data_IF_462563796941
#
_entry.id   IF_462563796941
#
_cell.length_a   1.000
_cell.length_b   1.000
_cell.length_c   1.000
_cell.angle_alpha   90.00
_cell.angle_beta   90.00
_cell.angle_gamma   90.00
#
_symmetry.space_group_name_H-M   'P 1'
#
loop_
_entity.id
_entity.type
_entity.pdbx_description
1 polymer ?
#
# COMPACT_ATOMS: atom_id res chain seq x y z
N UNK A 1 3.06 16.93 14.33
CA UNK A 1 1.98 17.34 13.40
C UNK A 1 3.31 15.90 13.13
N UNK A 2 2.32 14.69 12.76
CA UNK A 2 2.93 13.05 12.11
C UNK A 2 3.17 13.95 10.65
N UNK A 3 4.73 13.28 10.51
CA UNK A 3 4.81 13.58 8.93
C UNK A 3 4.49 12.23 8.46
N UNK A 4 4.51 12.38 6.85
CA UNK A 4 4.39 11.10 6.47
C UNK A 4 5.47 10.14 6.35
N UNK A 5 6.98 10.81 6.36
CA UNK A 5 7.89 10.18 7.12
C UNK A 5 7.71 9.04 7.99
N UNK A 6 7.00 10.24 9.19
CA UNK A 6 6.61 8.99 10.80
C UNK A 6 6.01 8.02 10.56
N UNK A 7 4.78 8.15 9.69
CA UNK A 7 4.22 7.37 9.68
C UNK A 7 4.71 5.83 8.97
N UNK A 8 5.55 6.35 7.71
CA UNK A 8 6.00 5.25 6.90
C UNK A 8 7.07 4.35 7.73
N UNK A 9 7.59 4.90 8.66
CA UNK A 9 8.52 4.25 9.12
C UNK A 9 7.98 3.46 10.06
N UNK A 10 6.69 3.15 11.00
CA UNK A 10 6.20 2.21 11.92
C UNK A 10 5.17 1.58 10.80
N UNK A 11 5.58 0.59 9.94
CA UNK A 11 5.13 -0.43 9.51
C UNK A 11 4.24 -1.65 10.34
N UNK A 12 3.18 -1.62 10.01
CA UNK A 12 2.32 -2.78 10.87
C UNK A 12 2.73 -4.19 9.47
N UNK A 13 3.17 -5.03 10.31
CA UNK A 13 2.90 -6.53 9.38
C UNK A 13 1.83 -6.73 8.97
N UNK A 14 0.47 -6.71 10.10
CA UNK A 14 -0.49 -7.42 9.78
C UNK A 14 -1.44 -5.94 10.24
N UNK A 15 -2.41 -6.09 9.11
CA UNK A 15 -3.78 -5.27 9.56
C UNK A 15 -5.16 -5.52 9.26
N UNK A 16 -5.86 -6.01 10.35
CA UNK A 16 -7.45 -6.19 9.89
C UNK A 16 -7.76 -5.59 9.19
N UNK A 17 -9.23 -6.33 8.56
CA UNK A 17 -10.19 -5.70 7.50
C UNK A 17 -11.09 -4.08 7.79
N UNK A 18 -11.51 -4.58 9.43
CA UNK A 18 -11.83 -3.38 9.70
C UNK A 18 -11.01 -1.92 9.64
N UNK A 19 -9.27 -1.98 10.19
CA UNK A 19 -8.49 -0.89 9.96
C UNK A 19 -7.83 -0.51 8.61
N UNK A 20 -8.53 -1.38 7.42
CA UNK A 20 -8.48 -0.63 6.11
C UNK A 20 -9.14 0.01 5.61
N UNK A 21 -8.99 1.15 5.25
CA UNK A 21 -9.58 2.60 4.33
C UNK A 21 -9.65 2.06 3.39
N UNK A 22 -11.60 2.45 2.88
CA UNK A 22 -11.65 1.79 1.55
C UNK A 22 -11.70 0.65 0.97
N UNK A 23 -11.95 -0.98 2.37
CA UNK A 23 -12.15 -2.01 2.20
C UNK A 23 -12.33 -2.70 0.89
N UNK A 24 -14.09 -1.89 0.74
CA UNK A 24 -14.70 -2.05 -1.04
C UNK A 24 -14.02 -2.70 -1.78
N UNK A 25 -12.56 -1.92 -1.75
CA UNK A 25 -11.42 -1.50 -2.97
C UNK A 25 -10.12 -2.50 -2.65
N UNK A 26 -10.46 -3.50 -1.67
CA UNK A 26 -8.89 -3.93 -0.99
C UNK A 26 -8.80 -4.59 -2.46
N UNK A 27 -9.24 -5.62 -3.23
CA UNK A 27 -9.21 -7.03 -3.56
C UNK A 27 -8.40 -6.40 -4.57
N UNK A 28 -9.28 -5.12 -5.70
CA UNK A 28 -8.28 -4.36 -6.90
C UNK A 28 -6.98 -3.73 -6.17
N UNK A 29 -6.99 -3.87 -5.21
CA UNK A 29 -5.27 -2.58 -4.82
C UNK A 29 -4.44 -3.87 -4.40
N UNK A 30 -5.19 -5.24 -3.96
CA UNK A 30 -3.58 -6.27 -3.50
C UNK A 30 -3.83 -6.72 -4.97
N UNK A 31 -4.48 -7.16 -5.39
CA UNK A 31 -4.07 -7.49 -7.05
C UNK A 31 -3.33 -6.25 -8.09
N UNK A 32 -3.23 -5.23 -7.76
CA UNK A 32 -1.84 -4.15 -8.26
C UNK A 32 -1.38 -4.35 -7.59
N UNK A 33 -1.21 -4.26 -6.44
CA UNK A 33 -0.08 -4.46 -5.65
C UNK A 33 1.13 -6.01 -5.77
N UNK A 34 0.43 -7.07 -5.84
CA UNK A 34 1.17 -8.00 -6.43
C UNK A 34 1.42 -8.11 -7.84
N UNK A 35 0.52 -7.47 -8.49
CA UNK A 35 1.26 -7.66 -10.09
C UNK A 35 2.71 -6.82 -10.24
N UNK A 36 2.57 -5.50 -9.64
CA UNK A 36 4.00 -5.01 -9.34
C UNK A 36 5.23 -5.75 -8.16
N UNK A 37 4.65 -5.91 -7.16
CA UNK A 37 6.06 -6.38 -6.61
C UNK A 37 4.78 -8.66 -6.25
N UNK A 38 5.89 -8.75 -6.01
CA UNK A 38 4.97 -10.25 -6.64
C UNK A 38 4.93 -11.12 -5.17
N UNK A 39 3.42 -11.33 -4.87
CA UNK A 39 3.19 -11.58 -3.42
C UNK A 39 3.69 -10.88 -1.97
N UNK A 40 3.80 -9.37 -2.49
CA UNK A 40 3.61 -8.57 -1.35
C UNK A 40 2.67 -8.52 -0.20
N UNK A 41 1.52 -8.97 -1.00
CA UNK A 41 0.23 -8.83 -0.02
C UNK A 41 -0.07 -10.30 0.27
N UNK A 42 0.19 -11.05 1.57
CA UNK A 42 -0.35 -12.25 1.89
C UNK A 42 -1.97 -11.76 2.43
N UNK A 43 -3.09 -12.35 1.74
CA UNK A 43 -4.79 -12.18 2.13
C UNK A 43 -4.86 -13.74 2.90
N UNK A 44 -4.92 -13.46 4.49
CA UNK A 44 -5.75 -14.10 5.81
C UNK A 44 -6.71 -13.67 6.01
N UNK A 45 -7.27 -14.82 6.76
CA UNK A 45 -8.37 -14.39 7.39
C UNK A 45 -9.17 -13.64 8.18
N UNK A 46 -9.60 -12.66 7.93
CA UNK A 46 -10.02 -11.53 8.59
C UNK A 46 -8.29 -10.18 8.59
N UNK A 47 -7.56 -10.68 8.27
CA UNK A 47 -6.43 -9.28 7.41
C UNK A 47 -5.49 -9.54 6.34
N UNK A 48 -4.88 -8.72 6.64
CA UNK A 48 -3.90 -9.15 4.85
C UNK A 48 -2.45 -8.50 5.62
N UNK A 49 -1.66 -9.40 5.39
CA UNK A 49 0.27 -9.31 5.99
C UNK A 49 0.95 -8.78 5.00
N UNK A 50 2.31 -8.28 5.63
CA UNK A 50 3.43 -7.44 4.83
C UNK A 50 4.49 -8.62 4.22
N UNK A 51 4.04 -9.01 3.08
CA UNK A 51 5.33 -10.13 2.61
C UNK A 51 6.23 -9.72 1.86
N UNK A 52 7.61 -8.41 2.32
CA UNK A 52 8.28 -7.74 1.13
C UNK A 52 9.74 -8.87 0.51
N UNK A 53 9.60 -8.80 -0.62
CA UNK A 53 10.81 -9.59 -1.11
C UNK A 53 11.79 -9.59 -0.90
N UNK A 54 11.79 -8.09 -0.23
CA UNK A 54 13.90 -7.55 -0.10
C UNK A 54 14.05 -7.66 1.35
N UNK A 55 15.18 -8.05 2.12
CA UNK A 55 15.41 -7.44 3.19
C UNK A 55 16.68 -6.69 3.40
N UNK A 56 16.44 -5.30 3.37
CA UNK A 56 15.61 -4.61 4.07
C UNK A 56 14.44 -4.54 2.56
N UNK A 57 13.06 -4.22 3.34
CA UNK A 57 12.48 -4.24 1.94
C UNK A 57 12.39 -2.32 1.09
N UNK A 58 12.35 -2.34 0.05
CA UNK A 58 12.23 -1.38 -0.91
C UNK A 58 11.33 -0.38 -0.34
N UNK A 59 12.26 1.05 -0.66
CA UNK A 59 11.11 2.38 -1.08
C UNK A 59 9.87 1.89 -1.55
N UNK A 60 9.89 1.12 -2.66
CA UNK A 60 8.32 0.66 -3.57
C UNK A 60 8.08 -0.14 -3.06
N UNK A 61 7.81 -1.14 -2.58
CA UNK A 61 7.41 -2.30 -1.17
C UNK A 61 6.73 -1.60 -0.41
N UNK A 62 7.59 -0.99 0.21
CA UNK A 62 6.99 0.36 1.76
C UNK A 62 5.56 1.24 0.75
N UNK A 63 6.14 1.67 -0.23
CA UNK A 63 5.03 2.84 -0.34
C UNK A 63 3.58 2.06 -1.25
N UNK A 64 4.14 0.68 -1.77
CA UNK A 64 2.88 0.19 -2.12
C UNK A 64 2.05 -0.58 -1.00
N UNK A 65 2.67 -1.28 -0.16
CA UNK A 65 2.03 -1.57 1.17
C UNK A 65 0.92 -0.28 1.65
N UNK A 66 1.41 0.60 2.19
CA UNK A 66 1.10 2.06 2.82
C UNK A 66 -0.11 1.99 1.82
N UNK A 67 -0.18 2.05 0.45
CA UNK A 67 -1.04 2.34 -0.55
C UNK A 67 -2.72 1.43 -0.27
N UNK A 68 -2.05 0.42 -0.18
CA UNK A 68 -2.87 -1.09 0.04
C UNK A 68 -3.82 -0.49 1.20
N UNK A 69 -3.37 -0.86 2.38
CA UNK A 69 -3.90 -0.18 3.57
C UNK A 69 -4.70 1.62 4.24
N UNK A 70 -4.23 2.30 3.31
CA UNK A 70 -4.52 4.09 3.47
C UNK A 70 -4.09 4.64 2.09
N UNK A 71 -5.63 3.86 1.35
CA UNK A 71 -5.44 4.73 0.02
C UNK A 71 -5.74 6.02 0.19
N UNK A 72 -6.69 6.90 1.01
CA UNK A 72 -6.39 8.01 1.63
C UNK A 72 -5.39 8.83 1.43
N UNK A 73 -4.22 8.10 1.25
CA UNK A 73 -2.70 8.66 1.80
C UNK A 73 -2.37 8.76 0.46
N UNK A 74 -2.94 8.40 -0.84
CA UNK A 74 -2.43 8.41 -2.21
C UNK A 74 -1.70 9.70 -2.46
N UNK A 75 -2.11 10.59 -2.52
CA UNK A 75 -1.10 11.92 -3.25
C UNK A 75 -0.51 11.82 -2.31
N UNK A 76 -0.08 11.85 -0.68
CA UNK A 76 1.04 11.82 -0.12
C UNK A 76 2.32 10.61 -0.65
N UNK A 77 1.61 9.84 -0.65
CA UNK A 77 2.63 8.46 -1.28
C UNK A 77 3.30 8.41 -2.25
N UNK A 78 2.26 9.00 -3.51
CA UNK A 78 2.70 9.69 -5.06
C UNK A 78 3.45 10.43 -5.09
N UNK A 79 3.66 11.35 -4.26
CA UNK A 79 4.91 12.60 -4.19
C UNK A 79 6.33 12.13 -3.95
N UNK A 80 6.46 10.62 -3.12
CA UNK A 80 7.57 10.55 -2.94
C UNK A 80 7.86 9.04 -3.95
N UNK A 81 7.19 8.54 -4.51
CA UNK A 81 6.50 7.62 -5.33
C UNK A 81 7.58 7.04 -6.63
N UNK A 82 8.06 6.35 -7.28
CA UNK A 82 8.62 6.47 -8.69
C UNK A 82 7.49 6.68 -9.56
N UNK A 83 7.70 7.00 -10.92
CA UNK A 83 6.71 7.58 -12.04
C UNK A 83 5.35 6.86 -12.22
N UNK A 84 6.07 5.64 -12.22
CA UNK A 84 5.03 3.77 -12.72
C UNK A 84 4.17 4.01 -11.49
N UNK A 85 4.61 3.67 -10.02
CA UNK A 85 3.38 3.88 -9.16
C UNK A 85 2.57 5.17 -9.03
N UNK A 86 3.25 6.37 -9.80
CA UNK A 86 2.19 7.83 -9.58
C UNK A 86 1.09 7.56 -10.31
N UNK A 87 1.37 6.85 -11.58
CA UNK A 87 0.35 7.12 -12.62
C UNK A 87 -0.65 5.71 -11.81
N UNK A 88 -0.01 4.65 -12.19
CA UNK A 88 -1.43 3.72 -10.92
C UNK A 88 -2.48 4.00 -9.82
N UNK A 89 -1.03 5.37 -8.87
CA UNK A 89 -2.04 5.81 -7.84
C UNK A 89 -3.13 7.13 -8.86
N UNK A 90 -2.59 7.52 -9.30
CA UNK A 90 -3.41 8.59 -9.98
C UNK A 90 -4.65 8.19 -11.02
N UNK A 91 -4.48 7.07 -11.44
CA UNK A 91 -5.68 5.97 -12.28
C UNK A 91 -6.68 5.93 -11.35
N UNK A 92 -5.89 4.82 -9.97
CA UNK A 92 -7.11 4.53 -9.33
C UNK A 92 -7.87 5.76 -8.71
N UNK A 93 -7.08 6.58 -8.16
CA UNK A 93 -7.84 8.29 -7.88
C UNK A 93 -8.81 8.96 -8.68
N UNK A 94 -8.67 8.56 -10.09
CA UNK A 94 -9.31 9.09 -10.88
C UNK A 94 -10.74 8.22 -11.31
N UNK A 95 -10.27 7.16 -11.23
CA UNK A 95 -11.16 6.24 -10.80
C UNK A 95 -12.17 6.09 -10.07
N UNK A 96 -12.11 6.47 -8.58
CA UNK A 96 -12.94 6.71 -7.67
C UNK A 96 -14.52 6.91 -7.64
#
# INVERSE_FOLDING_TARGET
>A
MLTVKTILNSIPNEVNWQDIVQFKKLDQRVAIANEICANLIGVNEGYIEWCPDNEPPTQLETLLWWWVIRPDLGAAIASEAPQELKEIISQYILNL
#
